data_IF_809559000595
#
_entry.id   IF_809559000595
#
_cell.length_a   1.000
_cell.length_b   1.000
_cell.length_c   1.000
_cell.angle_alpha   90.00
_cell.angle_beta   90.00
_cell.angle_gamma   90.00
#
_symmetry.space_group_name_H-M   'P 1'
#
loop_
_entity.id
_entity.type
_entity.pdbx_description
1 polymer ?
#
# COMPACT_ATOMS: atom_id res chain seq x y z
N UNK A 1 -2.91 30.10 8.81
CA UNK A 1 -4.20 29.67 8.83
C UNK A 1 -4.25 28.12 9.31
N UNK A 2 -3.89 27.50 10.15
CA UNK A 2 -3.59 26.38 10.27
C UNK A 2 -5.13 25.91 10.55
N UNK A 3 -6.04 24.99 9.47
CA UNK A 3 -6.79 24.20 9.50
C UNK A 3 -6.92 22.89 10.74
N UNK A 4 -6.80 23.36 11.98
CA UNK A 4 -6.97 22.69 13.03
C UNK A 4 -7.90 21.26 12.26
N UNK A 5 -7.61 20.18 12.08
CA UNK A 5 -8.27 18.86 11.36
C UNK A 5 -9.01 18.76 13.05
N UNK A 6 -10.05 19.45 13.09
CA UNK A 6 -11.01 18.87 14.13
C UNK A 6 -11.56 17.37 13.98
N UNK A 7 -11.91 17.08 15.36
CA UNK A 7 -12.49 15.78 15.19
C UNK A 7 -13.89 16.00 15.30
N UNK A 8 -14.61 15.91 14.50
CA UNK A 8 -16.10 15.58 14.62
C UNK A 8 -16.80 14.55 14.18
N UNK A 9 -17.25 13.88 15.12
CA UNK A 9 -18.07 12.68 14.85
C UNK A 9 -19.52 12.79 15.02
N UNK A 10 -19.71 14.24 15.23
CA UNK A 10 -21.23 14.07 15.29
C UNK A 10 -22.58 13.06 16.45
N UNK A 11 -21.65 13.40 17.52
CA UNK A 11 -22.12 11.96 18.67
C UNK A 11 -23.07 12.58 19.52
N UNK A 12 -22.90 13.82 19.39
CA UNK A 12 -23.79 14.94 20.54
C UNK A 12 -25.08 14.16 20.68
N UNK A 13 -25.49 13.24 20.28
CA UNK A 13 -27.07 12.90 20.34
C UNK A 13 -27.38 11.22 20.44
N UNK A 14 -26.12 10.90 20.62
CA UNK A 14 -26.06 9.36 20.72
C UNK A 14 -25.36 9.09 21.82
N UNK A 15 -25.99 8.04 22.35
CA UNK A 15 -25.30 7.31 23.29
C UNK A 15 -24.29 6.19 23.25
N UNK A 16 -23.47 6.10 24.28
CA UNK A 16 -22.30 4.64 23.82
C UNK A 16 -23.16 2.93 23.77
N UNK A 17 -22.75 2.61 22.72
CA UNK A 17 -24.13 1.12 22.89
C UNK A 17 -23.34 0.35 24.07
N UNK A 18 -22.23 0.60 24.59
CA UNK A 18 -21.81 -0.17 25.67
C UNK A 18 -20.96 0.07 25.84
N UNK A 19 -20.28 -0.34 27.45
CA UNK A 19 -19.59 0.38 28.10
C UNK A 19 -18.14 0.93 27.28
N UNK A 20 -17.41 0.38 26.44
CA UNK A 20 -16.08 0.18 25.62
C UNK A 20 -16.30 1.07 25.25
N UNK A 21 -17.36 1.43 24.43
CA UNK A 21 -17.30 2.55 23.07
C UNK A 21 -17.10 4.23 24.20
N UNK A 22 -18.05 4.04 25.50
CA UNK A 22 -18.00 5.04 26.36
C UNK A 22 -16.90 5.16 27.16
N UNK A 23 -15.94 4.17 27.26
CA UNK A 23 -14.61 4.08 27.82
C UNK A 23 -13.81 4.80 26.87
N UNK A 24 -13.68 4.41 25.60
CA UNK A 24 -12.92 4.64 24.10
C UNK A 24 -13.28 6.19 23.86
N UNK A 25 -14.56 6.70 23.85
CA UNK A 25 -14.62 7.58 23.48
C UNK A 25 -14.11 9.02 24.86
N UNK A 26 -13.92 8.89 25.96
CA UNK A 26 -13.36 9.15 26.85
C UNK A 26 -11.93 9.05 27.04
N UNK A 27 -10.91 8.07 26.51
CA UNK A 27 -9.54 8.28 25.92
C UNK A 27 -9.21 9.20 25.14
N UNK A 28 -10.24 8.93 23.99
CA UNK A 28 -10.16 9.59 22.97
C UNK A 28 -9.92 11.03 23.16
N UNK A 29 -10.58 11.63 23.74
CA UNK A 29 -10.90 13.21 23.66
C UNK A 29 -10.44 13.53 25.27
N UNK A 30 -9.28 12.87 25.80
CA UNK A 30 -8.22 12.92 26.83
C UNK A 30 -7.11 13.28 25.89
N UNK A 31 -6.99 12.72 25.20
CA UNK A 31 -5.85 12.79 24.40
C UNK A 31 -5.38 13.52 23.40
N UNK A 32 -3.99 14.06 23.50
CA UNK A 32 -3.42 15.49 22.59
C UNK A 32 -3.27 14.37 21.26
N UNK A 33 -4.60 14.20 20.36
CA UNK A 33 -4.49 13.84 19.07
C UNK A 33 -4.20 14.50 18.00
N UNK A 34 -3.72 14.22 17.01
CA UNK A 34 -3.56 14.93 15.81
C UNK A 34 -3.90 13.85 14.45
N UNK A 35 -4.65 14.73 13.93
CA UNK A 35 -5.60 13.73 12.59
C UNK A 35 -4.42 13.87 11.46
N UNK A 36 -4.22 12.75 10.81
CA UNK A 36 -3.03 12.35 9.66
C UNK A 36 -4.33 11.96 8.57
N UNK A 37 -4.80 11.21 8.75
CA UNK A 37 -6.25 10.75 7.52
C UNK A 37 -7.52 10.65 8.00
N UNK A 38 -8.47 11.22 7.49
CA UNK A 38 -10.02 10.71 7.93
C UNK A 38 -10.83 10.53 7.16
N UNK A 39 -12.03 9.42 6.62
CA UNK A 39 -12.98 9.35 6.05
C UNK A 39 -14.35 9.13 6.84
N UNK A 40 -15.57 10.11 6.35
CA UNK A 40 -16.80 9.81 6.62
C UNK A 40 -17.42 8.96 5.51
N UNK A 41 -18.48 8.16 6.14
CA UNK A 41 -19.58 7.32 5.11
C UNK A 41 -20.29 8.77 4.48
N UNK A 42 -21.13 8.60 3.21
CA UNK A 42 -21.93 9.70 2.66
C UNK A 42 -23.10 8.56 2.30
N UNK A 43 -24.36 9.34 2.95
CA UNK A 43 -24.72 10.82 3.01
C UNK A 43 -24.85 11.01 4.37
N UNK A 44 -24.92 9.93 5.41
CA UNK A 44 -25.29 10.39 6.96
C UNK A 44 -24.20 9.88 7.83
N UNK A 45 -22.99 9.82 7.23
CA UNK A 45 -21.98 9.76 8.32
C UNK A 45 -21.92 8.64 8.58
N UNK A 46 -22.50 7.10 8.69
CA UNK A 46 -23.02 5.96 9.10
C UNK A 46 -21.87 5.34 10.18
N UNK A 47 -20.55 5.82 9.47
CA UNK A 47 -19.10 5.43 10.04
C UNK A 47 -17.90 6.61 9.65
N UNK A 48 -17.41 6.80 10.96
CA UNK A 48 -15.78 7.40 10.54
C UNK A 48 -14.77 6.48 11.30
N UNK A 49 -13.70 6.92 10.15
CA UNK A 49 -12.59 6.10 10.27
C UNK A 49 -11.45 7.67 10.09
N UNK A 50 -10.32 7.69 11.48
CA UNK A 50 -9.21 8.30 11.48
C UNK A 50 -8.31 7.52 11.49
N UNK A 51 -6.83 8.05 10.80
CA UNK A 51 -5.56 7.84 11.56
C UNK A 51 -5.25 8.97 12.34
N UNK A 52 -5.01 9.00 13.83
CA UNK A 52 -4.22 10.05 14.56
C UNK A 52 -3.22 9.62 15.09
N UNK A 53 -2.57 10.76 15.23
CA UNK A 53 -1.20 10.33 15.75
C UNK A 53 -1.08 11.27 17.50
N UNK A 54 -1.02 10.27 18.07
CA UNK A 54 -1.12 11.13 19.53
C UNK A 54 0.61 11.88 20.23
N UNK A 55 0.34 13.02 20.36
CA UNK A 55 1.26 13.66 20.15
C UNK A 55 1.75 13.70 21.50
N UNK A 56 1.02 12.95 23.20
CA UNK A 56 1.40 13.04 24.30
C UNK A 56 2.49 11.67 24.58
N UNK A 57 2.89 10.98 23.76
CA UNK A 57 3.19 9.65 23.97
C UNK A 57 4.98 9.75 24.00
N UNK A 58 5.42 11.09 23.55
CA UNK A 58 6.88 11.26 23.09
C UNK A 58 7.11 11.27 24.63
N UNK A 59 6.05 11.52 25.91
CA UNK A 59 6.35 11.48 27.40
C UNK A 59 5.60 10.45 27.92
N UNK A 60 5.35 9.55 27.18
CA UNK A 60 5.35 8.04 27.39
C UNK A 60 5.97 6.93 27.75
N UNK A 61 5.39 5.87 27.91
CA UNK A 61 6.17 4.41 28.02
C UNK A 61 7.13 4.34 26.57
N UNK A 62 8.32 4.64 26.73
CA UNK A 62 9.59 4.58 25.44
C UNK A 62 9.01 3.03 24.75
N UNK A 63 9.20 3.64 23.28
CA UNK A 63 9.11 2.24 22.57
C UNK A 63 7.54 2.41 22.16
N UNK A 64 6.49 2.97 22.80
CA UNK A 64 5.14 2.68 23.00
C UNK A 64 4.57 3.22 21.24
N UNK A 65 3.58 2.52 20.75
CA UNK A 65 3.54 2.96 19.46
C UNK A 65 2.72 4.04 19.92
N UNK A 66 2.80 5.34 18.65
CA UNK A 66 2.14 6.53 18.61
C UNK A 66 1.12 6.70 17.65
N UNK A 67 0.94 5.99 17.26
CA UNK A 67 -0.37 6.13 15.40
C UNK A 67 -1.54 5.60 16.47
N UNK A 68 -2.63 5.84 16.10
CA UNK A 68 -3.95 5.41 16.50
C UNK A 68 -4.95 5.44 15.62
N UNK A 69 -5.64 4.09 15.34
CA UNK A 69 -6.71 3.79 14.41
C UNK A 69 -7.76 4.01 15.00
N UNK A 70 -9.12 4.61 14.62
CA UNK A 70 -10.23 5.03 15.14
C UNK A 70 -11.20 4.77 14.58
N UNK A 71 -12.63 4.05 14.55
CA UNK A 71 -13.64 3.59 13.85
C UNK A 71 -14.88 3.80 14.60
N UNK A 72 -15.42 5.11 14.34
CA UNK A 72 -16.97 5.03 14.84
C UNK A 72 -18.10 4.66 13.65
N UNK A 73 -18.85 3.54 14.41
CA UNK A 73 -19.88 3.41 14.29
C UNK A 73 -21.29 3.72 14.76
N UNK A 74 -22.03 4.65 13.69
CA UNK A 74 -23.64 4.92 14.33
C UNK A 74 -25.12 4.28 14.19
N UNK A 75 -25.50 4.05 14.77
CA UNK A 75 -26.89 3.23 14.88
C UNK A 75 -27.97 4.38 15.31
N UNK A 76 -28.56 4.97 13.60
CA UNK A 76 -29.01 6.34 13.98
C UNK A 76 -30.70 5.60 13.97
N UNK A 77 -30.76 4.41 14.17
CA UNK A 77 -32.23 3.78 14.63
C UNK A 77 -32.99 3.69 16.54
N UNK A 78 -31.34 3.29 16.80
CA UNK A 78 -31.21 3.50 18.10
C UNK A 78 -30.94 4.08 19.04
N UNK A 79 -30.08 5.25 18.37
CA UNK A 79 -29.49 6.69 18.74
C UNK A 79 -28.46 6.07 19.83
N UNK A 80 -28.03 5.49 18.72
CA UNK A 80 -26.26 4.84 20.07
C UNK A 80 -24.80 4.58 19.13
N UNK A 81 -23.67 4.69 19.76
CA UNK A 81 -22.54 4.95 18.23
C UNK A 81 -21.75 3.38 19.28
N UNK A 82 -21.21 2.82 17.85
CA UNK A 82 -19.84 1.90 19.30
C UNK A 82 -18.52 2.90 18.04
N UNK A 83 -17.38 2.75 19.59
CA UNK A 83 -16.29 3.30 18.94
C UNK A 83 -14.99 2.28 19.63
N UNK A 84 -13.98 1.88 18.41
CA UNK A 84 -13.20 1.20 18.35
C UNK A 84 -11.87 2.06 18.51
N UNK A 85 -10.61 1.51 18.98
CA UNK A 85 -9.83 2.42 18.65
C UNK A 85 -8.28 1.08 18.91
N UNK A 86 -7.15 1.49 17.79
CA UNK A 86 -6.08 0.68 18.30
C UNK A 86 -4.75 1.53 18.12
N UNK A 87 -3.64 0.90 18.74
CA UNK A 87 -2.48 1.51 18.36
C UNK A 87 -1.91 0.49 17.45
N UNK A 88 -1.01 1.63 16.64
CA UNK A 88 -0.06 0.63 16.11
C UNK A 88 1.24 1.53 15.90
N UNK A 89 2.61 0.98 15.41
CA UNK A 89 3.74 1.87 15.36
C UNK A 89 3.71 2.63 13.94
N UNK A 90 2.99 1.92 13.19
CA UNK A 90 3.32 2.79 11.65
C UNK A 90 1.92 2.95 11.23
N UNK A 91 0.80 4.33 10.50
CA UNK A 91 0.16 4.76 9.78
C UNK A 91 0.10 3.50 8.88
N UNK A 92 0.43 2.47 7.73
CA UNK A 92 0.47 1.73 7.15
C UNK A 92 -0.68 0.96 7.69
N UNK A 93 0.13 -0.12 9.28
CA UNK A 93 -1.24 -0.94 9.98
C UNK A 93 -2.16 -0.13 10.60
N UNK A 94 -1.99 1.20 11.19
CA UNK A 94 -3.26 1.61 11.32
C UNK A 94 -4.13 1.55 9.87
N UNK A 95 -3.82 1.91 9.14
CA UNK A 95 -5.05 2.06 7.72
C UNK A 95 -5.32 0.36 7.66
N UNK A 96 -4.46 -0.25 7.94
CA UNK A 96 -5.39 -1.85 7.22
C UNK A 96 -6.01 -1.98 8.49
N UNK A 97 -5.74 -1.81 9.92
CA UNK A 97 -7.15 -1.94 10.98
C UNK A 97 -8.35 -1.42 10.24
N UNK A 98 -8.58 -0.08 9.98
CA UNK A 98 -9.22 0.76 9.63
C UNK A 98 -9.65 -0.15 8.24
N UNK A 99 -9.37 -0.45 7.29
CA UNK A 99 -9.71 -1.13 6.04
C UNK A 99 -11.00 -2.68 6.50
N UNK A 100 -10.01 -3.36 7.62
CA UNK A 100 -10.76 -4.26 8.17
C UNK A 100 -11.93 -3.83 8.56
N UNK A 101 -12.45 -2.94 9.19
CA UNK A 101 -13.55 -2.23 9.79
C UNK A 101 -14.23 -1.88 8.24
N UNK A 102 -13.76 -1.74 7.20
CA UNK A 102 -15.21 -1.47 5.94
C UNK A 102 -14.75 0.03 6.16
N UNK A 103 -13.11 0.51 5.95
CA UNK A 103 -12.90 1.69 5.64
C UNK A 103 -12.12 1.49 4.53
N UNK A 104 -12.88 2.10 2.91
CA UNK A 104 -11.81 2.27 1.80
C UNK A 104 -10.88 2.36 1.78
N UNK A 105 -9.25 1.29 1.47
CA UNK A 105 -8.59 1.79 1.12
C UNK A 105 -8.06 3.07 0.64
N UNK A 106 -8.28 3.33 -0.63
CA UNK A 106 -7.99 4.75 -1.25
C UNK A 106 -8.55 6.03 -0.42
N UNK A 107 -9.26 6.09 0.46
CA UNK A 107 -10.09 6.68 0.83
C UNK A 107 -9.18 7.22 2.20
N UNK A 108 -8.66 6.13 3.25
CA UNK A 108 -8.07 6.48 3.78
C UNK A 108 -6.97 6.70 3.93
N UNK A 109 -6.12 6.52 2.54
CA UNK A 109 -5.10 6.42 2.33
C UNK A 109 -4.19 7.96 2.13
N UNK A 110 -4.51 9.16 2.30
CA UNK A 110 -4.17 9.92 2.11
C UNK A 110 -4.19 10.67 3.11
N UNK A 111 -2.79 10.75 3.28
CA UNK A 111 -2.37 11.76 4.48
C UNK A 111 -2.35 13.42 4.95
N UNK A 112 -2.97 14.15 5.18
CA UNK A 112 -2.97 14.98 4.98
C UNK A 112 -2.08 15.81 6.30
N UNK A 113 -2.00 17.11 5.58
CA UNK A 113 -1.03 18.50 6.43
C UNK A 113 0.40 18.03 6.07
N UNK A 114 1.42 18.60 7.02
CA UNK A 114 2.89 18.65 6.34
C UNK A 114 3.33 17.64 6.97
N UNK A 115 3.33 16.05 6.46
CA UNK A 115 3.35 15.08 6.87
C UNK A 115 4.57 14.54 6.33
N UNK A 116 5.44 13.73 6.74
CA UNK A 116 6.66 13.35 5.97
C UNK A 116 6.32 12.89 5.19
N UNK A 117 7.10 12.52 3.82
CA UNK A 117 6.77 12.01 2.52
C UNK A 117 7.95 10.75 2.60
N UNK A 118 7.37 9.81 1.66
CA UNK A 118 7.92 8.50 1.39
C UNK A 118 9.36 8.98 0.55
N UNK A 119 10.31 8.38 0.75
CA UNK A 119 11.81 8.86 -0.02
C UNK A 119 11.75 7.85 -1.06
N UNK A 120 11.12 6.87 -1.23
CA UNK A 120 11.35 6.15 -2.55
C UNK A 120 9.69 5.28 -3.21
N UNK A 121 9.51 5.13 -3.92
CA UNK A 121 8.62 4.07 -4.43
C UNK A 121 8.66 2.67 -3.52
N UNK A 122 9.60 2.13 -3.38
CA UNK A 122 9.53 0.83 -2.73
C UNK A 122 8.80 1.04 -1.64
N UNK A 123 9.11 2.13 -0.64
CA UNK A 123 8.17 2.45 0.55
C UNK A 123 6.79 2.55 0.81
N UNK A 124 6.37 3.21 -0.72
CA UNK A 124 4.79 3.51 -1.00
C UNK A 124 4.56 1.96 -1.22
N UNK A 125 5.22 0.83 -2.30
CA UNK A 125 4.98 -0.67 -2.82
C UNK A 125 4.62 -1.53 -0.86
N UNK A 126 5.72 -1.16 -0.20
CA UNK A 126 5.46 -1.87 0.88
C UNK A 126 4.10 -1.24 1.96
N UNK A 127 4.06 0.08 2.25
CA UNK A 127 2.57 0.91 2.07
C UNK A 127 1.26 0.09 2.17
N UNK A 128 1.36 -0.02 0.49
CA UNK A 128 0.09 -0.38 -0.22
C UNK A 128 -0.10 -1.71 0.38
N UNK A 129 1.49 -2.47 0.31
CA UNK A 129 0.45 -4.02 0.71
C UNK A 129 0.45 -4.17 2.07
N UNK A 130 0.89 -3.41 2.90
CA UNK A 130 0.55 -3.68 4.41
C UNK A 130 -0.74 -3.03 4.57
N UNK A 131 -1.18 -2.30 3.91
CA UNK A 131 -2.58 -1.76 4.36
C UNK A 131 -3.64 -2.59 3.27
N UNK A 132 -3.21 -3.55 2.15
CA UNK A 132 -4.19 -3.93 1.44
C UNK A 132 -3.83 -5.63 1.98
N UNK A 133 -3.59 -5.95 2.94
CA UNK A 133 -2.86 -7.47 3.44
C UNK A 133 -4.01 -7.82 3.90
N UNK A 134 -5.28 -6.97 4.32
CA UNK A 134 -6.14 -7.49 5.51
C UNK A 134 -5.64 -8.43 6.35
N UNK A 135 -5.97 -9.50 7.06
CA UNK A 135 -5.78 -10.09 8.04
C UNK A 135 -4.33 -11.49 8.22
N UNK A 136 -3.59 -10.71 6.87
CA UNK A 136 -2.12 -11.57 6.35
C UNK A 136 -1.37 -11.50 7.37
N UNK A 137 -0.81 -10.40 8.05
CA UNK A 137 -0.06 -9.79 8.88
C UNK A 137 -0.48 -10.11 10.56
N UNK A 138 -0.42 -11.01 11.17
CA UNK A 138 -0.96 -11.07 12.79
C UNK A 138 0.73 -10.18 13.56
N UNK A 139 0.17 -8.79 13.79
CA UNK A 139 1.86 -8.25 14.78
C UNK A 139 1.68 -8.77 15.87
N UNK A 140 2.59 -9.15 16.36
CA UNK A 140 3.63 -9.79 17.40
C UNK A 140 4.12 -8.81 18.44
N UNK A 141 4.73 -7.91 18.13
CA UNK A 141 5.93 -7.02 18.78
C UNK A 141 5.67 -5.24 17.74
N UNK A 142 5.88 -4.56 18.42
CA UNK A 142 6.05 -3.13 17.98
C UNK A 142 6.83 -2.15 18.61
N UNK A 143 7.92 -1.09 18.56
CA UNK A 143 8.57 -0.25 18.54
C UNK A 143 8.31 1.28 17.85
N UNK A 144 8.51 1.96 18.88
CA UNK A 144 8.71 3.51 18.04
C UNK A 144 9.98 4.29 19.21
N UNK A 145 10.82 5.16 18.47
CA UNK A 145 11.89 5.67 18.87
C UNK A 145 11.85 6.96 17.93
N UNK A 146 11.50 8.11 18.73
CA UNK A 146 11.87 9.72 18.76
C UNK A 146 13.42 10.03 18.42
N UNK A 147 14.17 9.14 18.78
CA UNK A 147 15.52 9.64 19.48
C UNK A 147 16.17 8.97 18.19
N UNK A 148 17.37 9.63 17.72
CA UNK A 148 18.33 9.05 16.54
C UNK A 148 18.98 8.08 17.15
N UNK A 149 18.78 7.08 16.23
CA UNK A 149 18.17 7.13 14.81
C UNK A 149 16.49 6.94 15.37
N UNK A 150 16.00 8.03 14.58
CA UNK A 150 14.37 8.37 14.93
C UNK A 150 14.14 6.46 13.71
N UNK A 151 13.21 5.81 14.36
CA UNK A 151 12.84 4.23 13.93
C UNK A 151 11.36 4.52 14.48
N UNK A 152 10.76 3.37 13.81
CA UNK A 152 10.10 2.45 14.03
C UNK A 152 9.93 1.37 13.67
N UNK A 153 9.57 -0.04 14.17
CA UNK A 153 8.94 -1.42 13.89
C UNK A 153 7.87 -1.70 14.41
N UNK A 154 7.79 -2.97 13.30
CA UNK A 154 6.81 -3.80 13.73
C UNK A 154 7.00 -5.22 13.13
N UNK A 155 7.13 -6.14 14.51
CA UNK A 155 7.01 -7.96 13.81
C UNK A 155 5.86 -8.01 13.94
N UNK A 156 6.09 -9.25 12.74
CA UNK A 156 4.97 -9.26 12.26
C UNK A 156 4.99 -11.12 12.56
N UNK A 157 3.60 -11.89 12.48
CA UNK A 157 3.50 -13.34 11.30
C UNK A 157 2.83 -13.41 10.56
N UNK A 158 3.69 -13.65 9.33
CA UNK A 158 2.70 -13.86 7.78
C UNK A 158 2.26 -14.87 7.75
N UNK A 159 0.84 -15.13 7.20
CA UNK A 159 -0.19 -16.33 7.57
C UNK A 159 -0.07 -16.60 5.54
N UNK A 160 0.98 -16.18 4.85
CA UNK A 160 0.78 -16.75 3.49
C UNK A 160 1.79 -18.32 4.55
N UNK A 161 2.04 -19.53 3.15
CA UNK A 161 3.09 -20.22 3.52
C UNK A 161 4.45 -19.81 2.46
N UNK A 162 5.22 -19.72 3.65
CA UNK A 162 6.59 -19.35 3.54
C UNK A 162 7.84 -19.99 4.51
N UNK A 163 8.94 -20.04 3.41
CA UNK A 163 9.95 -20.39 4.56
C UNK A 163 10.69 -19.16 5.32
N UNK A 164 10.00 -17.94 5.20
CA UNK A 164 10.74 -17.16 6.43
C UNK A 164 9.26 -16.24 6.54
N UNK A 165 8.38 -16.66 7.58
CA UNK A 165 7.14 -16.72 7.91
C UNK A 165 6.88 -15.20 8.79
N UNK A 166 8.19 -14.84 9.70
CA UNK A 166 8.38 -13.89 10.72
C UNK A 166 8.88 -12.45 9.38
N UNK A 167 7.78 -11.72 10.00
CA UNK A 167 8.74 -10.24 8.80
C UNK A 167 8.61 -9.19 9.64
N UNK A 168 9.67 -8.21 9.61
CA UNK A 168 9.70 -6.94 10.19
C UNK A 168 9.77 -5.84 8.88
N UNK A 169 8.98 -4.87 9.44
CA UNK A 169 8.27 -3.75 8.76
C UNK A 169 9.15 -2.77 9.39
N UNK A 170 10.51 -2.38 8.92
CA UNK A 170 11.20 -1.29 9.71
C UNK A 170 10.96 0.25 8.85
N UNK A 171 10.51 1.12 9.63
CA UNK A 171 10.59 2.05 9.10
C UNK A 171 11.63 3.44 10.08
N UNK A 172 12.41 3.85 8.82
CA UNK A 172 13.40 4.78 9.76
C UNK A 172 13.23 6.37 8.91
N UNK A 173 13.63 7.26 9.52
CA UNK A 173 13.12 8.54 9.49
C UNK A 173 14.89 9.63 8.52
N UNK A 174 14.48 10.25 7.79
CA UNK A 174 15.57 11.52 7.73
C UNK A 174 15.36 12.70 7.66
N UNK A 175 15.54 12.90 9.01
CA UNK A 175 15.37 14.01 9.55
C UNK A 175 15.82 15.25 8.66
N UNK A 176 16.72 15.29 8.08
CA UNK A 176 17.40 16.25 7.26
C UNK A 176 16.73 15.90 5.92
N UNK A 177 16.62 15.08 5.29
CA UNK A 177 15.38 15.29 3.97
C UNK A 177 13.80 15.80 4.07
N UNK A 178 13.43 15.09 5.75
CA UNK A 178 12.49 15.55 5.52
C UNK A 178 11.67 14.09 4.94
N UNK A 179 12.02 13.08 4.91
CA UNK A 179 11.62 12.13 4.36
C UNK A 179 11.81 10.45 5.20
N UNK A 180 10.98 9.87 4.50
CA UNK A 180 11.46 8.77 5.66
C UNK A 180 11.76 7.31 4.55
N UNK A 181 11.89 6.14 4.57
CA UNK A 181 12.22 4.88 4.48
C UNK A 181 11.18 3.62 5.11
N UNK A 182 10.51 2.89 4.59
CA UNK A 182 9.89 1.91 4.76
C UNK A 182 10.80 0.27 3.82
N UNK A 183 10.92 -0.71 5.44
CA UNK A 183 11.91 -1.79 4.34
C UNK A 183 11.05 -3.24 5.32
N UNK A 184 11.05 -4.20 4.51
CA UNK A 184 10.40 -5.21 4.72
C UNK A 184 11.59 -6.51 4.70
N UNK A 185 11.83 -6.92 5.75
CA UNK A 185 12.81 -7.90 6.40
C UNK A 185 11.78 -9.43 6.73
N UNK A 186 12.82 -10.72 6.30
CA UNK A 186 12.14 -11.73 6.22
C UNK A 186 13.03 -12.53 7.03
N UNK A 187 12.53 -13.51 8.08
CA UNK A 187 13.08 -14.35 9.24
C UNK A 187 12.42 -15.14 8.95
N UNK A 188 13.15 -16.67 9.10
CA UNK A 188 13.27 -17.76 9.79
C UNK A 188 11.93 -18.15 11.18
N UNK A 189 12.21 -17.35 11.91
CA UNK A 189 11.42 -17.11 13.26
C UNK A 189 11.54 -16.05 14.34
N UNK A 190 11.17 -15.63 15.32
CA UNK A 190 10.72 -14.56 16.04
C UNK A 190 12.59 -14.16 16.90
N UNK A 191 13.20 -15.43 17.05
CA UNK A 191 14.46 -15.17 18.05
C UNK A 191 15.32 -14.61 17.06
N UNK A 192 15.60 -14.91 15.61
CA UNK A 192 16.34 -14.86 14.59
C UNK A 192 16.18 -13.28 14.41
N UNK A 193 14.60 -12.85 14.49
CA UNK A 193 14.34 -11.33 13.98
C UNK A 193 14.55 -10.67 15.61
N UNK A 194 14.74 -10.66 16.48
CA UNK A 194 14.39 -10.43 17.58
C UNK A 194 15.99 -9.51 17.75
N UNK A 195 16.88 -10.86 17.47
CA UNK A 195 18.26 -10.92 17.90
C UNK A 195 18.93 -10.07 16.56
N UNK A 196 18.40 -9.58 15.34
CA UNK A 196 18.65 -8.74 14.51
C UNK A 196 18.44 -7.18 15.14
N UNK A 197 17.20 -7.05 15.41
CA UNK A 197 16.52 -6.22 16.05
C UNK A 197 17.62 -5.50 17.20
N UNK A 198 18.03 -5.85 18.05
CA UNK A 198 18.75 -5.70 18.95
C UNK A 198 20.34 -5.25 18.28
N UNK A 199 21.15 -6.33 17.46
CA UNK A 199 22.24 -6.02 17.32
C UNK A 199 22.25 -5.29 15.94
N UNK A 200 21.37 -4.58 15.40
CA UNK A 200 21.48 -4.33 13.97
C UNK A 200 22.46 -4.81 12.93
N UNK A 201 23.32 -6.34 13.10
CA UNK A 201 23.96 -6.75 12.71
C UNK A 201 23.54 -6.60 11.13
N UNK A 202 24.20 -6.50 10.01
CA UNK A 202 24.61 -6.31 8.79
C UNK A 202 23.36 -6.00 7.90
N UNK A 203 23.32 -6.52 6.85
CA UNK A 203 21.43 -5.64 5.90
C UNK A 203 20.22 -6.46 6.81
N UNK A 204 19.12 -5.92 6.64
CA UNK A 204 18.15 -6.26 6.94
C UNK A 204 17.52 -7.32 5.69
N UNK A 205 17.54 -8.85 5.86
CA UNK A 205 17.82 -9.61 5.40
C UNK A 205 16.23 -9.86 4.31
N UNK A 206 16.15 -9.63 3.37
CA UNK A 206 15.09 -9.55 2.24
C UNK A 206 13.95 -10.59 2.11
N UNK A 207 13.11 -10.62 1.74
CA UNK A 207 12.01 -11.88 1.57
C UNK A 207 12.20 -11.94 0.34
N UNK A 208 12.40 -13.46 0.50
CA UNK A 208 12.71 -14.19 -0.38
C UNK A 208 11.61 -14.55 -1.78
N UNK A 209 10.23 -13.95 -1.78
CA UNK A 209 9.62 -13.38 -2.97
C UNK A 209 9.89 -12.48 -3.56
N UNK A 210 10.96 -11.55 -3.40
CA UNK A 210 11.85 -10.72 -3.81
C UNK A 210 12.35 -11.21 -5.13
N UNK A 211 13.09 -12.25 -4.76
CA UNK A 211 14.16 -12.57 -5.27
C UNK A 211 13.24 -13.20 -6.71
N UNK A 212 12.07 -13.93 -6.37
CA UNK A 212 11.78 -14.37 -7.69
C UNK A 212 10.77 -12.95 -8.26
N UNK A 213 10.34 -12.32 -7.87
CA UNK A 213 9.67 -11.20 -8.63
C UNK A 213 10.58 -10.36 -9.22
N UNK A 214 11.55 -9.94 -9.18
CA UNK A 214 13.28 -9.77 -9.84
C UNK A 214 13.41 -10.23 -11.08
N UNK A 215 13.15 -11.85 -10.75
CA UNK A 215 13.37 -13.03 -12.09
C UNK A 215 12.48 -12.66 -13.04
N UNK A 216 10.94 -12.67 -12.44
CA UNK A 216 10.44 -12.58 -12.92
C UNK A 216 9.27 -11.36 -14.17
N UNK A 217 10.03 -10.24 -13.17
CA UNK A 217 9.90 -8.88 -14.26
C UNK A 217 11.17 -8.62 -14.92
N UNK A 218 12.26 -9.23 -14.84
CA UNK A 218 13.61 -9.97 -15.52
C UNK A 218 12.75 -10.99 -17.75
N UNK A 219 12.22 -11.64 -16.69
CA UNK A 219 11.35 -12.56 -17.73
C UNK A 219 10.38 -11.79 -18.73
N UNK A 220 9.90 -11.30 -18.36
CA UNK A 220 8.53 -10.73 -18.35
C UNK A 220 8.65 -9.19 -19.67
N UNK A 221 10.09 -8.74 -19.38
CA UNK A 221 11.22 -7.68 -20.35
C UNK A 221 11.31 -8.63 -21.63
N UNK A 222 12.06 -9.65 -21.15
CA UNK A 222 12.70 -10.59 -22.49
C UNK A 222 11.30 -10.95 -22.90
N UNK A 223 10.32 -11.10 -22.69
CA UNK A 223 9.42 -11.42 -23.38
C UNK A 223 8.76 -10.26 -24.26
N UNK A 224 8.90 -9.17 -23.43
CA UNK A 224 8.16 -8.05 -24.16
C UNK A 224 9.13 -7.50 -25.15
N UNK A 225 10.70 -7.84 -25.11
CA UNK A 225 12.03 -7.80 -26.39
C UNK A 225 11.59 -9.14 -27.14
N UNK A 226 11.28 -10.13 -27.07
CA UNK A 226 11.14 -10.82 -28.01
C UNK A 226 10.08 -10.62 -28.69
N UNK A 227 8.64 -9.96 -28.34
CA UNK A 227 7.60 -10.34 -29.12
C UNK A 227 7.89 -8.83 -30.11
N UNK A 228 8.42 -7.89 -29.18
CA UNK A 228 9.05 -6.64 -30.21
C UNK A 228 9.91 -7.20 -31.38
N UNK A 229 10.62 -8.35 -31.54
CA UNK A 229 11.63 -8.44 -32.38
C UNK A 229 10.65 -9.80 -33.57
N UNK A 230 9.46 -9.96 -33.33
CA UNK A 230 9.13 -10.70 -34.43
C UNK A 230 9.20 -10.52 -35.87
N UNK A 231 9.89 -10.57 -36.67
CA UNK A 231 10.12 -10.35 -37.65
C UNK A 231 9.14 -10.50 -38.75
N UNK A 232 8.44 -9.25 -39.57
CA UNK A 232 7.07 -9.46 -39.78
C UNK A 232 7.36 -10.43 -41.46
N UNK A 233 6.91 -11.31 -41.53
CA UNK A 233 6.63 -12.38 -42.48
C UNK A 233 6.53 -11.69 -43.69
N UNK A 234 7.78 -11.60 -44.66
CA UNK A 234 7.53 -10.70 -46.06
C UNK A 234 6.68 -11.34 -47.03
N UNK A 235 5.58 -10.50 -47.16
CA UNK A 235 4.68 -10.85 -48.24
C UNK A 235 5.15 -11.12 -49.76
N UNK A 236 5.65 -12.64 -50.02
CA UNK A 236 6.08 -12.71 -51.18
C UNK A 236 5.31 -12.10 -52.42
N UNK A 237 5.55 -10.85 -53.07
CA UNK A 237 4.68 -9.99 -54.17
C UNK A 237 5.10 -11.20 -55.27
N UNK A 238 3.87 -11.95 -55.93
CA UNK A 238 3.91 -12.64 -57.19
C UNK A 238 3.58 -11.22 -58.04
N UNK A 239 4.11 -10.68 -58.50
CA UNK A 239 3.89 -10.27 -60.25
C UNK A 239 4.39 -9.71 -61.33
N UNK A 240 4.49 -10.81 -61.95
CA UNK A 240 5.50 -10.57 -63.31
C UNK A 240 4.80 -9.42 -64.04
N UNK A 241 5.87 -8.44 -64.65
CA UNK A 241 5.41 -7.25 -65.57
C UNK A 241 4.53 -7.98 -67.00
N UNK A 242 3.45 -7.39 -67.10
CA UNK A 242 2.65 -7.23 -68.29
C UNK A 242 2.77 -6.04 -68.83
N UNK A 243 3.23 -6.03 -70.17
CA UNK A 243 3.01 -4.69 -71.02
C UNK A 243 2.03 -5.16 -71.66
N UNK A 244 1.42 -3.75 -72.52
CA UNK A 244 0.02 -3.81 -72.93
C UNK A 244 0.07 -3.68 -74.47
N UNK A 245 -1.33 -4.55 -75.36
CA UNK A 245 -1.22 -5.37 -76.29
C UNK A 245 -0.83 -3.79 -77.92
N UNK A 246 -0.74 -4.82 -78.87
CA UNK A 246 -0.93 -3.89 -80.15
C UNK A 246 -1.82 -5.13 -80.96
N UNK A 247 -3.15 -5.22 -81.33
CA UNK A 247 -3.88 -5.74 -82.27
C UNK A 247 -3.48 -4.92 -83.67
N UNK A 248 -4.19 -5.83 -84.63
CA UNK A 248 -4.31 -7.17 -85.19
C UNK A 248 -4.07 -7.27 -86.89
N UNK A 249 -3.93 -8.32 -87.57
CA UNK A 249 -3.56 -8.57 -89.00
C UNK A 249 -3.77 -10.02 -89.28
N UNK A 250 -4.78 -10.62 -89.93
CA UNK A 250 -4.78 -11.63 -91.12
C UNK A 250 -4.03 -11.62 -91.86
N UNK A 251 -3.97 -13.14 -92.50
CA UNK A 251 -3.65 -13.96 -93.29
C UNK A 251 -4.28 -13.48 -94.21
N UNK A 252 -4.20 -13.50 -95.94
CA UNK A 252 -4.63 -15.00 -97.05
C UNK A 252 -3.35 -15.21 -97.50
N UNK A 253 -3.38 -16.08 -97.57
CA UNK A 253 -3.58 -17.29 -99.00
C UNK A 253 -2.57 -16.90 -100.37
N UNK A 254 -2.13 -17.67 -100.54
CA UNK A 254 -2.12 -18.23 -102.30
C UNK A 254 -1.39 -17.84 -103.38
N UNK A 255 -0.74 -18.12 -103.98
CA UNK A 255 -1.20 -18.66 -105.81
C UNK A 255 -0.43 -17.12 -106.55
N UNK A 256 0.50 -18.24 -107.28
CA UNK A 256 1.09 -17.58 -108.29
C UNK A 256 1.12 -17.59 -110.15
N UNK A 257 1.27 -16.70 -110.90
CA UNK A 257 0.46 -17.14 -111.94
C UNK A 257 0.29 -15.75 -112.37
N UNK A 258 0.66 -14.55 -113.21
CA UNK A 258 1.88 -14.57 -114.30
C UNK A 258 2.40 -13.57 -114.05
#
# INVERSE_FOLDING_TARGET
MNDDFDFDFDLDELAPADPASAEAVERFWSGDLRALSQHHTTPNGSHSFVVAHDQSVTWGVPGKPQVMAIAVARDLSRFTFTLETSYHATVSFAQAWLVERGCPPEKIAKIHGDAVKPADDLTLQIEQQIRGSGTRYEVLDTHTSDFNPSETWTLTRDAQPSEAPIRVFHEMWDHAAGTYTMREGAFADEDAAHAWLDDRDGPLPEPPEYRYADGAVLRARAALSRSADTPAIPKAGVDAPRTPPAAPGRRPAQGRLL
#
